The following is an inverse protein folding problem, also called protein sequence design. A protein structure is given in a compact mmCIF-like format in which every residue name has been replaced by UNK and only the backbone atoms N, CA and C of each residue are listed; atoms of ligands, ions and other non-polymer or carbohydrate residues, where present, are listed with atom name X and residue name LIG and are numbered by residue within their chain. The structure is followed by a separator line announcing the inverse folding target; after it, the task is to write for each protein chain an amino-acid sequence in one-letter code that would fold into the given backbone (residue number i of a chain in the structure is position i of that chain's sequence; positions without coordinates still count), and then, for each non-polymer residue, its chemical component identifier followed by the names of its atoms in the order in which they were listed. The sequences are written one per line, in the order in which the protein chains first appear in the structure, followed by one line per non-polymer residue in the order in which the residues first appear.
data_IF_606914631477
#
_entry.id   IF_606914631477
#
_cell.length_a   1.000
_cell.length_b   1.000
_cell.length_c   1.000
_cell.angle_alpha   90.00
_cell.angle_beta   90.00
_cell.angle_gamma   90.00
#
_symmetry.space_group_name_H-M   'P 1'
#
loop_
_entity.id
_entity.type
_entity.pdbx_description
1 polymer ?
#
# COMPACT_ATOMS: atom_id res chain seq x y z
N UNK A 1 5.83 6.82 19.26
CA UNK A 1 5.22 5.73 18.43
C UNK A 1 6.53 5.29 17.72
N UNK A 2 6.79 4.40 18.34
CA UNK A 2 8.00 3.11 17.77
C UNK A 2 7.30 2.63 16.29
N UNK A 3 7.14 3.14 15.48
CA UNK A 3 6.54 2.47 14.09
C UNK A 3 7.00 1.28 13.59
N UNK A 4 8.36 1.00 13.42
CA UNK A 4 8.75 -0.20 14.02
C UNK A 4 8.56 -1.56 14.69
N UNK A 5 7.61 -1.61 15.75
CA UNK A 5 7.28 -1.98 16.79
C UNK A 5 5.65 -2.21 16.59
N UNK A 6 5.27 -1.43 15.42
CA UNK A 6 3.74 -1.53 15.20
C UNK A 6 3.54 -1.70 13.72
N UNK A 7 4.47 -1.42 13.16
CA UNK A 7 4.42 -1.88 11.51
C UNK A 7 5.60 -3.25 10.75
N UNK A 8 4.74 -3.56 9.78
CA UNK A 8 6.06 -4.14 9.29
C UNK A 8 5.38 -4.14 7.85
N UNK A 9 6.58 -3.80 6.71
CA UNK A 9 6.63 -4.01 5.01
C UNK A 9 7.03 -4.88 4.63
N UNK A 10 6.18 -5.61 3.75
CA UNK A 10 6.82 -6.69 2.77
C UNK A 10 6.57 -6.43 1.67
N UNK A 11 7.36 -7.13 0.58
CA UNK A 11 7.18 -6.71 -0.92
C UNK A 11 6.93 -8.13 -1.43
N UNK A 12 6.15 -7.80 -2.78
CA UNK A 12 5.54 -9.46 -3.43
C UNK A 12 7.16 -9.71 -4.24
N UNK A 13 7.54 -11.01 -4.15
CA UNK A 13 8.63 -11.63 -4.71
C UNK A 13 7.52 -13.04 -5.84
N UNK A 14 7.01 -12.44 -6.74
CA UNK A 14 6.35 -13.69 -7.49
C UNK A 14 7.34 -14.41 -8.36
N UNK A 15 8.45 -14.49 -8.67
CA UNK A 15 9.61 -15.39 -8.87
C UNK A 15 10.11 -16.39 -8.01
N UNK A 16 9.86 -15.90 -6.28
CA UNK A 16 10.15 -16.82 -5.80
C UNK A 16 8.80 -16.88 -4.37
N UNK A 17 7.75 -16.91 -5.00
CA UNK A 17 6.34 -16.97 -4.26
C UNK A 17 6.68 -16.56 -3.07
N UNK A 18 7.26 -15.41 -2.04
CA UNK A 18 6.93 -15.00 -1.14
C UNK A 18 6.96 -13.43 -1.18
N UNK A 19 6.65 -12.93 0.46
CA UNK A 19 6.83 -11.61 0.81
C UNK A 19 8.43 -11.65 1.49
N UNK A 20 9.03 -10.30 1.04
CA UNK A 20 10.03 -10.20 1.48
C UNK A 20 9.30 -9.03 2.22
N UNK A 21 10.50 -9.47 3.56
CA UNK A 21 10.46 -8.08 4.64
C UNK A 21 11.66 -6.74 4.09
N UNK A 22 10.92 -5.34 4.53
CA UNK A 22 11.84 -4.29 4.19
C UNK A 22 11.51 -3.60 5.28
N UNK A 23 12.75 -3.00 5.63
CA UNK A 23 12.92 -1.81 6.98
C UNK A 23 11.72 -0.41 6.78
N UNK A 24 11.32 -0.15 7.63
CA UNK A 24 10.35 1.05 7.75
C UNK A 24 11.33 2.22 6.96
N UNK A 25 12.55 2.09 7.42
CA UNK A 25 13.31 3.05 6.92
C UNK A 25 14.18 3.46 5.30
N UNK A 26 13.72 1.73 5.05
CA UNK A 26 13.71 1.83 3.41
C UNK A 26 12.82 2.13 2.98
N UNK A 27 11.76 2.04 3.51
CA UNK A 27 10.24 2.21 2.71
C UNK A 27 9.77 3.41 2.48
N UNK A 28 10.64 4.38 3.83
CA UNK A 28 10.08 5.67 3.78
C UNK A 28 11.24 6.44 2.96
N UNK A 29 12.22 5.95 2.93
CA UNK A 29 13.18 6.84 1.90
C UNK A 29 12.93 6.34 0.64
N UNK A 30 12.49 5.24 0.25
CA UNK A 30 11.69 4.84 -1.52
C UNK A 30 10.16 5.46 -1.38
N UNK A 31 9.46 5.65 -0.81
CA UNK A 31 8.46 6.87 -0.70
C UNK A 31 8.53 8.40 -0.60
N UNK A 32 10.11 8.70 -0.59
CA UNK A 32 10.28 10.00 -0.61
C UNK A 32 9.55 10.85 0.39
N UNK A 33 9.04 10.35 1.71
CA UNK A 33 8.07 11.15 2.16
C UNK A 33 8.49 12.16 2.91
N UNK A 34 10.10 12.36 3.13
CA UNK A 34 10.42 13.29 3.82
C UNK A 34 11.82 14.12 2.41
N UNK A 35 12.24 13.57 1.56
CA UNK A 35 13.18 13.62 0.56
C UNK A 35 13.41 13.10 -0.33
N UNK A 36 13.50 13.49 -1.51
CA UNK A 36 13.88 12.77 -2.79
C UNK A 36 13.79 11.24 -2.38
N UNK A 37 12.60 10.43 -3.10
CA UNK A 37 12.76 9.22 -2.87
C UNK A 37 14.23 8.27 -3.64
N UNK A 38 14.77 7.41 -2.46
CA UNK A 38 15.64 6.50 -2.71
C UNK A 38 15.28 5.09 -3.66
N UNK A 39 15.33 5.04 -4.82
CA UNK A 39 15.19 3.19 -5.32
C UNK A 39 15.55 2.14 -4.24
N UNK A 40 14.91 1.01 -4.02
CA UNK A 40 15.28 0.08 -3.43
C UNK A 40 16.12 -0.54 -4.07
N UNK A 41 16.71 -1.16 -3.09
CA UNK A 41 17.99 -2.05 -4.23
C UNK A 41 17.33 -2.88 -4.44
N UNK A 42 17.90 -3.72 -5.70
CA UNK A 42 17.63 -4.79 -6.61
C UNK A 42 15.81 -4.81 -6.37
N UNK A 43 15.56 -3.80 -7.39
CA UNK A 43 13.94 -3.61 -7.86
C UNK A 43 14.32 -3.79 -9.47
N UNK A 44 14.00 -4.76 -9.91
CA UNK A 44 13.78 -4.30 -11.35
C UNK A 44 13.00 -3.11 -12.24
N UNK A 45 12.86 -2.48 -13.00
CA UNK A 45 11.77 -1.85 -14.04
C UNK A 45 10.33 -2.77 -14.02
N UNK A 46 9.04 -2.07 -13.38
CA UNK A 46 8.10 -2.98 -13.42
C UNK A 46 6.91 -2.54 -12.39
N UNK A 47 5.80 -3.44 -12.54
CA UNK A 47 4.57 -3.55 -11.25
C UNK A 47 5.48 -4.13 -10.26
N UNK A 48 5.69 -3.52 -8.73
CA UNK A 48 5.38 -3.70 -7.72
C UNK A 48 4.66 -3.84 -6.69
N UNK A 49 4.29 -4.97 -5.95
CA UNK A 49 3.23 -5.21 -5.03
C UNK A 49 3.78 -5.04 -3.34
N UNK A 50 3.06 -4.19 -2.73
CA UNK A 50 3.50 -3.79 -1.19
C UNK A 50 2.55 -4.29 -0.19
N UNK A 51 2.96 -4.32 0.93
CA UNK A 51 1.61 -4.07 2.03
C UNK A 51 2.40 -3.67 2.99
N UNK A 52 1.89 -2.85 3.84
CA UNK A 52 2.19 -2.04 5.24
C UNK A 52 1.45 -2.85 5.83
N UNK A 53 1.65 -3.81 6.92
CA UNK A 53 0.98 -4.19 8.13
C UNK A 53 1.10 -3.81 9.42
N UNK A 54 0.06 -3.17 9.69
CA UNK A 54 -0.54 -2.44 11.28
C UNK A 54 -1.10 -3.27 12.13
N UNK A 55 0.20 -3.67 13.30
CA UNK A 55 -0.15 -4.54 14.83
C UNK A 55 -1.03 -3.54 15.58
N UNK A 56 -1.87 -3.97 16.35
CA UNK A 56 -2.44 -3.81 17.70
C UNK A 56 -1.89 -4.76 18.49
N UNK A 57 -1.44 -4.47 19.52
CA UNK A 57 -0.71 -5.44 20.76
C UNK A 57 -0.42 -6.91 20.23
N UNK A 58 0.47 -6.71 18.87
CA UNK A 58 1.47 -8.20 18.22
C UNK A 58 0.38 -8.48 17.27
N UNK A 59 -0.47 -8.34 17.11
CA UNK A 59 -1.97 -9.04 16.15
C UNK A 59 -1.74 -8.11 14.94
N UNK A 60 -1.70 -8.57 13.75
CA UNK A 60 -2.26 -8.00 12.47
C UNK A 60 -3.83 -7.06 12.56
N UNK A 61 -3.75 -5.57 13.09
CA UNK A 61 -4.88 -5.12 13.08
C UNK A 61 -5.52 -4.51 12.01
N UNK A 62 -4.26 -4.09 10.71
CA UNK A 62 -4.62 -3.26 9.69
C UNK A 62 -3.53 -4.00 8.54
N UNK A 63 -4.33 -4.24 7.26
CA UNK A 63 -3.37 -4.31 5.94
C UNK A 63 -3.39 -3.68 4.71
N UNK A 64 -2.62 -2.90 4.52
CA UNK A 64 -2.87 -1.72 3.62
C UNK A 64 -1.91 -2.28 2.29
N UNK A 65 -2.46 -2.21 1.42
CA UNK A 65 -1.65 -2.86 0.33
C UNK A 65 -1.01 -1.73 -0.74
N UNK A 66 -0.07 -1.85 -1.39
CA UNK A 66 0.33 -0.54 -2.40
C UNK A 66 1.10 -1.14 -3.26
N UNK A 67 0.66 -0.38 -4.64
CA UNK A 67 0.84 -0.58 -6.04
C UNK A 67 1.79 0.39 -6.16
N UNK A 68 3.17 0.09 -7.10
CA UNK A 68 3.94 1.14 -7.49
C UNK A 68 4.61 0.56 -8.93
N UNK A 69 4.30 1.44 -9.94
CA UNK A 69 5.05 1.15 -11.07
C UNK A 69 7.07 1.86 -10.94
N UNK A 70 7.94 1.10 -10.92
CA UNK A 70 8.97 1.60 -10.22
C UNK A 70 10.31 1.34 -12.02
N UNK A 71 10.44 2.53 -11.71
CA UNK A 71 11.34 2.76 -13.14
C UNK A 71 12.79 2.45 -13.61
N UNK A 72 13.14 2.04 -14.70
CA UNK A 72 14.74 1.21 -14.40
C UNK A 72 15.53 1.87 -13.39
N UNK A 73 15.48 2.90 -13.11
CA UNK A 73 16.36 3.79 -12.14
C UNK A 73 16.08 3.46 -10.67
N UNK A 74 14.71 2.48 -10.05
CA UNK A 74 14.14 2.06 -9.01
C UNK A 74 13.69 3.00 -8.46
N UNK A 75 13.32 4.22 -9.16
CA UNK A 75 12.57 5.38 -8.89
C UNK A 75 11.01 4.57 -8.63
N UNK A 76 10.17 5.05 -7.91
CA UNK A 76 8.53 5.38 -7.89
C UNK A 76 8.26 5.97 -9.38
N UNK A 77 7.40 5.49 -10.78
CA UNK A 77 7.19 6.26 -11.88
C UNK A 77 6.21 7.49 -11.19
N UNK A 78 6.55 8.84 -12.31
CA UNK A 78 5.50 10.06 -11.49
C UNK A 78 4.42 10.14 -11.96
N UNK A 79 4.19 9.35 -12.50
CA UNK A 79 2.40 8.63 -12.87
C UNK A 79 2.41 7.12 -12.41
N UNK A 80 1.12 7.10 -11.73
CA UNK A 80 0.77 5.30 -10.70
C UNK A 80 0.81 5.34 -9.72
N UNK A 81 1.11 6.20 -8.78
CA UNK A 81 0.77 6.28 -7.35
C UNK A 81 -0.78 5.91 -6.66
N UNK A 82 -0.97 4.82 -6.25
CA UNK A 82 -2.19 4.20 -6.58
C UNK A 82 -2.98 3.95 -7.53
N UNK A 83 -2.67 4.22 -8.88
CA UNK A 83 -3.49 4.66 -9.64
C UNK A 83 -3.46 5.44 -10.29
N UNK A 84 -3.84 6.54 -9.45
CA UNK A 84 -4.09 8.05 -9.42
C UNK A 84 -3.19 8.80 -10.78
N UNK A 85 -3.48 9.47 -11.46
CA UNK A 85 -3.39 10.40 -12.36
C UNK A 85 -2.26 11.76 -10.98
N UNK A 86 -1.85 12.53 -11.92
CA UNK A 86 -1.43 13.82 -11.08
C UNK A 86 -3.04 14.69 -10.80
N UNK A 87 -3.60 14.91 -11.12
CA UNK A 87 -5.10 15.55 -11.43
C UNK A 87 -5.74 15.30 -9.96
N UNK A 88 -6.08 13.53 -10.36
CA UNK A 88 -6.88 12.94 -9.29
C UNK A 88 -6.06 13.05 -8.04
N UNK A 89 -5.29 12.80 -7.95
CA UNK A 89 -4.85 13.38 -6.58
C UNK A 89 -4.46 14.59 -5.72
N UNK A 90 -4.15 15.95 -6.40
CA UNK A 90 -4.47 17.36 -6.53
C UNK A 90 -5.94 17.37 -5.97
N UNK A 91 -7.17 16.49 -6.56
CA UNK A 91 -8.70 16.52 -6.10
C UNK A 91 -8.55 15.70 -5.34
N UNK A 92 -8.20 14.57 -4.79
CA UNK A 92 -8.48 13.86 -3.58
C UNK A 92 -7.84 14.74 -2.18
N UNK A 93 -6.79 15.43 -2.45
CA UNK A 93 -6.06 16.45 -1.85
C UNK A 93 -6.83 17.75 -1.45
N UNK A 94 -7.44 18.11 -1.96
CA UNK A 94 -8.11 18.90 -2.15
C UNK A 94 -9.55 19.13 -1.36
N UNK A 95 -10.39 18.12 -1.58
CA UNK A 95 -11.25 17.33 -1.07
C UNK A 95 -11.55 17.05 0.84
N UNK A 96 -10.25 16.21 0.64
CA UNK A 96 -9.86 15.74 2.31
C UNK A 96 -9.78 16.71 3.08
N UNK A 97 -9.02 18.23 2.38
CA UNK A 97 -8.69 19.08 3.50
C UNK A 97 -9.64 19.90 3.22
N UNK A 98 -10.69 19.82 2.28
CA UNK A 98 -11.70 21.09 2.46
C UNK A 98 -12.33 21.23 3.97
N UNK A 99 -12.73 22.88 3.99
CA UNK A 99 -13.50 22.80 5.53
C UNK A 99 -14.75 22.44 5.48
N UNK A 100 -15.97 22.35 3.76
CA UNK A 100 -17.20 22.09 3.66
C UNK A 100 -16.50 20.73 2.44
N UNK A 101 -18.11 20.19 2.43
CA UNK A 101 -17.70 19.24 1.18
C UNK A 101 -19.01 19.90 -0.01
N UNK A 102 -19.07 19.42 -1.27
CA UNK A 102 -20.34 20.21 -1.92
C UNK A 102 -20.49 18.53 -2.48
N UNK A 103 -21.82 18.32 -2.19
CA UNK A 103 -22.70 16.94 -3.53
C UNK A 103 -21.15 16.39 -4.44
N UNK A 104 -20.67 17.66 -4.88
CA UNK A 104 -20.00 17.11 -6.17
C UNK A 104 -18.31 16.80 -6.05
N UNK A 105 -18.35 17.23 -4.85
CA UNK A 105 -16.67 16.89 -4.25
C UNK A 105 -17.46 15.71 -3.45
N UNK A 106 -18.42 14.87 -2.83
CA UNK A 106 -18.21 13.73 -2.65
C UNK A 106 -18.29 12.39 -3.86
N UNK A 107 -18.88 12.60 -5.20
CA UNK A 107 -19.32 12.26 -5.88
C UNK A 107 -17.51 11.67 -6.80
N UNK A 108 -17.26 13.05 -6.58
CA UNK A 108 -15.47 12.77 -7.20
C UNK A 108 -14.91 12.26 -6.11
N UNK A 109 -15.43 12.04 -5.15
CA UNK A 109 -14.13 11.44 -3.73
C UNK A 109 -14.46 9.63 -4.25
N UNK A 110 -15.88 9.23 -4.26
CA UNK A 110 -16.31 8.13 -4.74
C UNK A 110 -15.59 7.35 -5.96
N UNK A 111 -15.89 8.67 -6.88
CA UNK A 111 -14.51 7.62 -8.09
C UNK A 111 -13.64 7.19 -7.83
N UNK A 112 -12.94 8.32 -7.15
CA UNK A 112 -11.77 8.42 -6.85
C UNK A 112 -10.89 7.30 -6.06
N UNK A 113 -12.20 7.06 -4.92
CA UNK A 113 -12.14 5.91 -4.39
C UNK A 113 -12.13 4.51 -4.81
N UNK A 114 -13.15 4.56 -5.69
CA UNK A 114 -13.52 3.21 -6.62
C UNK A 114 -12.25 3.18 -7.15
N UNK A 115 -11.42 3.75 -8.05
CA UNK A 115 -10.18 3.73 -8.68
C UNK A 115 -8.76 3.43 -7.81
N UNK A 116 -9.03 3.41 -6.79
CA UNK A 116 -7.94 3.72 -5.87
C UNK A 116 -8.07 2.19 -5.07
N UNK A 117 -9.75 1.86 -5.02
CA UNK A 117 -10.07 0.36 -4.68
C UNK A 117 -9.17 -0.61 -5.68
N UNK A 118 -9.41 -0.89 -7.07
CA UNK A 118 -8.48 -1.16 -7.66
C UNK A 118 -7.35 -1.49 -8.19
N UNK A 119 -6.75 -0.20 -7.18
CA UNK A 119 -5.39 -0.20 -7.86
C UNK A 119 -4.86 -0.65 -6.65
N UNK A 120 -5.60 -1.17 -5.00
CA UNK A 120 -5.21 -1.44 -4.22
C UNK A 120 -5.49 -3.07 -4.08
N UNK A 121 -5.97 -3.81 -5.16
CA UNK A 121 -6.04 -4.91 -5.22
C UNK A 121 -4.29 -6.02 -5.35
N UNK A 122 -4.31 -6.65 -4.32
CA UNK A 122 -3.11 -7.65 -4.36
C UNK A 122 -3.38 -8.70 -5.51
N UNK A 123 -1.85 -9.10 -6.25
CA UNK A 123 -2.30 -10.13 -6.95
C UNK A 123 -2.84 -11.39 -5.87
N UNK A 124 -3.47 -12.50 -6.36
CA UNK A 124 -4.27 -13.37 -6.10
C UNK A 124 -3.58 -14.73 -5.53
N UNK A 125 -2.30 -14.72 -6.22
CA UNK A 125 -1.45 -15.66 -6.12
C UNK A 125 -0.52 -15.01 -4.43
N UNK A 126 -0.55 -14.14 -4.58
CA UNK A 126 0.57 -13.83 -3.32
C UNK A 126 -0.38 -13.71 -2.01
N UNK A 127 -1.68 -13.84 -1.74
CA UNK A 127 -2.50 -14.20 -0.97
C UNK A 127 -2.23 -15.07 0.09
N UNK A 128 -1.97 -16.39 -0.72
CA UNK A 128 -1.67 -17.36 0.52
C UNK A 128 -0.76 -17.55 1.28
N UNK A 129 0.34 -16.97 0.72
CA UNK A 129 1.66 -16.23 1.13
C UNK A 129 2.48 -15.17 2.32
N UNK A 130 1.18 -14.50 1.61
CA UNK A 130 0.86 -13.34 2.99
C UNK A 130 0.51 -13.71 4.36
N UNK A 131 -0.82 -14.63 3.89
CA UNK A 131 -1.51 -15.15 5.31
C UNK A 131 -0.09 -15.97 6.06
N UNK A 132 0.67 -16.68 5.36
CA UNK A 132 2.03 -17.35 6.10
C UNK A 132 3.36 -16.52 6.38
N UNK A 133 3.20 -15.70 5.93
CA UNK A 133 4.07 -14.10 6.41
C UNK A 133 3.84 -13.89 7.54
N UNK A 134 2.47 -13.29 7.88
CA UNK A 134 1.97 -12.97 8.78
C UNK A 134 2.50 -13.63 9.95
N UNK A 135 2.96 -13.06 11.50
CA UNK A 135 3.38 -13.84 12.56
C UNK A 135 2.07 -14.33 13.47
N UNK A 136 1.29 -13.94 12.92
CA UNK A 136 -0.10 -14.70 13.55
C UNK A 136 -1.09 -14.20 13.26
N UNK A 137 -2.38 -15.15 13.01
CA UNK A 137 -3.47 -14.64 12.54
C UNK A 137 -4.04 -13.47 12.85
N UNK A 138 -4.78 -12.54 11.73
CA UNK A 138 -5.52 -11.35 12.59
C UNK A 138 -7.22 -12.07 13.38
N UNK A 139 -6.87 -10.90 14.15
CA UNK A 139 -7.97 -10.85 15.11
C UNK A 139 -9.46 -11.08 14.15
N UNK A 140 -10.26 -11.86 14.55
CA UNK A 140 -11.87 -12.04 13.98
C UNK A 140 -12.25 -10.51 13.98
N UNK A 141 -12.94 -10.01 12.86
CA UNK A 141 -13.48 -8.29 12.98
C UNK A 141 -12.58 -7.64 12.58
N UNK A 142 -11.13 -7.79 12.96
CA UNK A 142 -10.26 -6.55 12.26
C UNK A 142 -10.25 -6.09 11.24
N UNK A 143 -9.51 -5.25 10.59
CA UNK A 143 -9.22 -4.72 9.39
C UNK A 143 -8.74 -5.77 8.15
N UNK A 144 -7.39 -6.18 9.04
CA UNK A 144 -6.71 -7.36 8.32
C UNK A 144 -7.52 -8.66 8.26
N UNK A 145 -8.30 -9.36 8.73
CA UNK A 145 -9.36 -10.43 8.21
C UNK A 145 -9.98 -10.12 7.42
N UNK A 146 -10.90 -8.60 7.69
CA UNK A 146 -11.63 -8.26 6.42
C UNK A 146 -10.99 -8.47 5.32
N UNK A 147 -9.85 -7.30 4.91
CA UNK A 147 -8.82 -7.24 4.00
C UNK A 147 -8.71 -8.42 3.05
N UNK A 148 -8.04 -9.98 4.40
CA UNK A 148 -7.76 -10.85 3.90
C UNK A 148 -8.99 -12.01 3.15
N UNK A 149 -10.55 -11.51 3.75
CA UNK A 149 -11.64 -11.88 3.42
C UNK A 149 -11.90 -11.92 2.03
N UNK A 150 -11.72 -10.36 1.70
CA UNK A 150 -12.28 -10.15 0.22
C UNK A 150 -11.34 -11.22 -0.87
N UNK A 151 -10.35 -11.80 -0.78
CA UNK A 151 -9.93 -12.56 -1.51
C UNK A 151 -9.92 -14.26 -1.19
N UNK A 152 -11.02 -14.79 -0.91
CA UNK A 152 -11.89 -15.92 -0.60
C UNK A 152 -12.26 -16.82 -2.15
#
# INVERSE_FOLDING_TARGET
MDFEKETQVLHWLPQEDRWETISWDAWSAFRGILAPGIGLRGLSGGVHHFVVVVFDAGEPANIIPHKYLIEPDGSIGRDNFGGLTKEEREDEWRIMTARELTPDDSARLNQIREKLGKAYELPRESIAALKWTLPVRPRVGSAAERFLSQYR
#
